data_IF_847551004259
#
_entry.id   IF_847551004259
#
_cell.length_a   1.000
_cell.length_b   1.000
_cell.length_c   1.000
_cell.angle_alpha   90.00
_cell.angle_beta   90.00
_cell.angle_gamma   90.00
#
_symmetry.space_group_name_H-M   'P 1'
#
loop_
_entity.id
_entity.type
_entity.pdbx_description
1 polymer ?
#
# COMPACT_ATOMS: atom_id res chain seq x y z
N UNK A 1 -16.95 1.59 -9.53
CA UNK A 1 -16.76 0.62 -10.29
C UNK A 1 -16.27 -0.41 -10.26
N UNK A 2 -15.90 -1.12 -11.69
CA UNK A 2 -15.90 -2.44 -11.17
C UNK A 2 -14.14 -3.21 -10.85
N UNK A 3 -13.54 -3.33 -10.25
CA UNK A 3 -12.32 -3.91 -9.64
C UNK A 3 -11.52 -4.15 -10.99
N UNK A 4 -10.26 -3.42 -11.69
CA UNK A 4 -9.46 -3.26 -12.65
C UNK A 4 -8.28 -4.21 -12.42
N UNK A 5 -8.24 -5.40 -12.32
CA UNK A 5 -6.64 -5.90 -11.92
C UNK A 5 -5.18 -4.99 -12.36
N UNK A 6 -5.70 -4.00 -13.35
CA UNK A 6 -4.38 -3.58 -13.79
C UNK A 6 -4.70 -1.73 -13.28
N UNK A 7 -5.42 -1.87 -12.79
CA UNK A 7 -5.82 -0.42 -12.17
C UNK A 7 -5.65 -0.58 -10.63
N UNK A 8 -4.69 -0.23 -9.96
CA UNK A 8 -4.86 -0.21 -7.72
C UNK A 8 -5.38 1.00 -7.48
N UNK A 9 -5.89 2.30 -8.26
CA UNK A 9 -7.08 3.40 -7.77
C UNK A 9 -8.57 2.44 -7.39
N UNK A 10 -8.80 1.51 -8.31
CA UNK A 10 -10.28 0.47 -8.36
C UNK A 10 -10.30 -0.01 -7.16
N UNK A 11 -9.21 -0.31 -6.93
CA UNK A 11 -9.07 -1.15 -5.27
C UNK A 11 -9.29 -0.76 -4.14
N UNK A 12 -10.74 -0.80 -3.11
CA UNK A 12 -10.54 0.56 -1.92
C UNK A 12 -9.55 -0.14 -0.92
N UNK A 13 -9.29 1.00 -0.35
CA UNK A 13 -7.92 1.05 0.53
C UNK A 13 -8.80 0.61 1.98
N UNK A 14 -8.41 -0.12 2.99
CA UNK A 14 -8.71 -0.71 4.59
C UNK A 14 -8.64 0.90 5.46
N UNK A 15 -9.73 1.49 6.22
CA UNK A 15 -9.77 2.21 6.66
C UNK A 15 -8.41 2.47 7.77
N UNK A 16 -8.18 1.67 8.06
CA UNK A 16 -7.32 0.95 9.33
C UNK A 16 -6.34 -0.23 9.02
N UNK A 17 -5.24 0.04 9.59
CA UNK A 17 -4.25 -1.29 9.77
C UNK A 17 -4.87 -2.28 10.80
N UNK A 18 -5.11 -3.44 10.25
CA UNK A 18 -5.30 -5.13 11.36
C UNK A 18 -4.93 -4.57 12.83
N UNK A 19 -5.21 -5.11 14.05
CA UNK A 19 -4.81 -5.11 14.98
C UNK A 19 -3.39 -5.80 14.91
N UNK A 20 -3.11 -6.83 14.10
CA UNK A 20 -2.22 -7.45 14.53
C UNK A 20 -1.04 -7.31 13.01
N UNK A 21 -1.16 -5.83 12.38
CA UNK A 21 -0.12 -5.42 11.93
C UNK A 21 1.07 -5.44 11.65
N UNK A 22 2.20 -6.01 10.94
CA UNK A 22 3.35 -6.11 12.08
C UNK A 22 4.00 -4.61 11.75
N UNK A 23 2.84 -3.32 10.95
CA UNK A 23 3.45 -1.88 10.71
C UNK A 23 3.62 -1.33 12.13
N UNK A 24 2.07 -1.29 12.09
CA UNK A 24 0.74 -0.45 12.75
C UNK A 24 0.05 -0.90 13.55
N UNK A 25 0.41 -2.24 13.54
CA UNK A 25 -0.94 -3.30 14.66
C UNK A 25 -0.55 -2.75 16.38
N UNK A 26 -2.31 -2.99 16.99
CA UNK A 26 -1.96 -2.61 18.15
C UNK A 26 -1.59 -4.41 18.93
N UNK A 27 -1.07 -5.14 18.53
CA UNK A 27 -0.56 -6.17 18.99
C UNK A 27 -0.22 -6.64 17.82
N UNK A 28 0.99 -6.14 17.08
CA UNK A 28 1.80 -6.67 15.92
C UNK A 28 1.90 -7.69 16.28
N UNK A 29 2.49 -9.05 15.01
CA UNK A 29 2.61 -10.00 14.88
C UNK A 29 4.33 -9.90 15.03
N UNK A 30 4.89 -10.66 15.25
CA UNK A 30 6.83 -10.84 15.07
C UNK A 30 6.94 -11.31 14.01
N UNK A 31 7.50 -10.87 13.16
CA UNK A 31 7.84 -11.39 12.00
C UNK A 31 9.41 -11.07 11.47
N UNK A 32 10.29 -12.19 11.35
CA UNK A 32 11.68 -12.45 11.41
C UNK A 32 12.35 -11.34 10.22
N UNK A 33 13.77 -11.27 10.69
CA UNK A 33 13.80 -9.93 9.74
C UNK A 33 13.60 -10.25 7.82
N UNK A 34 14.31 -11.52 7.60
CA UNK A 34 13.84 -11.86 6.53
C UNK A 34 12.97 -11.54 5.50
N UNK A 35 11.04 -12.37 6.42
CA UNK A 35 10.26 -11.70 5.65
C UNK A 35 9.93 -10.43 5.72
N UNK A 36 10.23 -9.62 6.44
CA UNK A 36 10.35 -8.14 6.66
C UNK A 36 10.61 -7.74 5.20
N UNK A 37 11.58 -7.59 5.37
CA UNK A 37 12.20 -7.38 4.01
C UNK A 37 11.64 -7.41 2.67
N UNK A 38 11.59 -9.06 2.99
CA UNK A 38 10.34 -9.08 1.66
C UNK A 38 9.26 -8.53 1.37
N UNK A 39 8.30 -8.13 2.73
CA UNK A 39 7.35 -6.97 2.70
C UNK A 39 7.51 -5.18 2.16
N UNK A 40 9.07 -5.44 2.77
CA UNK A 40 9.34 -4.29 2.65
C UNK A 40 9.53 -3.82 0.84
N UNK A 41 10.44 -4.85 0.12
CA UNK A 41 10.63 -5.01 -0.85
C UNK A 41 9.27 -4.83 -2.24
N UNK A 42 8.48 -5.69 -1.92
CA UNK A 42 7.47 -5.68 -2.23
C UNK A 42 6.77 -4.75 -2.59
N UNK A 43 7.01 -4.09 -1.41
CA UNK A 43 5.68 -2.40 -1.46
C UNK A 43 6.38 -1.47 -2.04
N UNK A 44 8.25 -1.57 -2.16
CA UNK A 44 8.57 -0.50 -2.67
C UNK A 44 9.17 -0.62 -4.42
N UNK A 45 8.16 -1.20 -4.86
CA UNK A 45 7.93 -1.46 -6.50
C UNK A 45 7.64 -3.13 -6.84
N UNK A 46 7.02 -3.92 -6.30
CA UNK A 46 6.46 -5.10 -6.88
C UNK A 46 5.21 -4.86 -6.85
N UNK A 47 4.75 -4.27 -6.08
CA UNK A 47 3.16 -4.59 -5.99
C UNK A 47 2.31 -4.10 -4.74
N UNK A 48 1.25 -4.14 -4.75
CA UNK A 48 0.41 -3.87 -3.45
C UNK A 48 0.26 -5.25 -2.49
N UNK A 49 0.30 -5.33 -0.92
CA UNK A 49 -0.79 -5.99 0.11
C UNK A 49 -1.78 -5.96 0.15
N UNK A 50 -2.53 -7.04 -0.33
CA UNK A 50 -3.93 -6.97 -0.33
C UNK A 50 -4.06 -7.98 1.10
N UNK A 51 -5.46 -7.59 1.86
CA UNK A 51 -5.45 -8.23 2.96
C UNK A 51 -5.67 -9.28 3.32
N UNK A 52 -5.29 -10.13 3.95
CA UNK A 52 -4.95 -11.77 4.02
C UNK A 52 -6.36 -11.74 4.57
N UNK A 53 -7.38 -11.62 4.91
CA UNK A 53 -8.96 -11.78 4.85
C UNK A 53 -9.13 -12.30 3.89
N UNK A 54 -9.78 -13.89 3.85
CA UNK A 54 -10.01 -14.60 2.50
C UNK A 54 -11.08 -13.78 1.56
N UNK A 55 -12.07 -13.19 2.01
CA UNK A 55 -13.00 -12.90 1.37
C UNK A 55 -12.98 -10.95 1.14
N UNK A 56 -11.28 -10.53 1.92
CA UNK A 56 -10.97 -8.73 1.62
C UNK A 56 -10.25 -8.66 0.46
N UNK A 57 -10.94 -7.76 -0.78
CA UNK A 57 -9.89 -7.69 -1.67
C UNK A 57 -9.80 -6.03 -1.51
N UNK A 58 -9.44 -5.72 -0.38
CA UNK A 58 -9.07 -4.46 -0.56
C UNK A 58 -7.89 -4.56 0.05
N UNK A 59 -6.63 -3.31 -0.51
CA UNK A 59 -5.67 -2.86 0.01
C UNK A 59 -5.58 -2.58 1.44
N UNK A 60 -3.89 -3.41 1.84
CA UNK A 60 -3.86 -3.41 3.51
C UNK A 60 -3.27 -1.88 3.42
N UNK A 61 -3.58 -1.24 4.42
CA UNK A 61 -3.90 -0.10 5.30
C UNK A 61 -2.02 -0.07 5.18
N UNK A 62 -1.57 -1.03 6.58
CA UNK A 62 -0.27 -0.95 6.96
C UNK A 62 0.65 -1.40 5.27
N UNK A 63 0.55 -1.44 4.90
CA UNK A 63 1.52 -1.57 3.40
C UNK A 63 1.35 -0.50 2.80
N UNK A 64 0.00 -0.17 2.82
CA UNK A 64 -0.12 1.37 2.22
C UNK A 64 0.59 2.29 2.72
N UNK A 65 0.63 2.31 4.01
CA UNK A 65 1.10 3.72 4.85
C UNK A 65 2.81 3.08 4.45
N UNK A 66 3.27 2.18 4.25
CA UNK A 66 4.65 2.35 4.29
C UNK A 66 5.10 2.34 2.92
N UNK A 67 4.32 2.04 1.63
CA UNK A 67 4.52 2.73 0.33
C UNK A 67 4.54 3.97 -0.13
N UNK A 68 3.54 4.75 0.51
CA UNK A 68 3.46 6.20 0.66
C UNK A 68 4.82 6.97 1.18
N UNK A 69 4.98 6.62 2.29
CA UNK A 69 6.77 6.61 3.00
C UNK A 69 7.47 6.40 2.25
N UNK A 70 8.03 5.22 1.19
CA UNK A 70 8.62 4.74 0.67
C UNK A 70 8.82 5.84 -0.28
N UNK A 71 7.77 6.15 -1.26
CA UNK A 71 7.45 7.51 -2.47
C UNK A 71 7.67 8.25 -2.21
N UNK A 72 7.46 9.13 -1.07
CA UNK A 72 7.68 10.05 -0.50
C UNK A 72 9.21 10.28 -0.13
N UNK A 73 9.82 9.32 0.30
CA UNK A 73 11.17 9.44 0.58
C UNK A 73 12.38 9.82 -0.68
N UNK A 74 11.42 9.09 -1.46
CA UNK A 74 11.97 9.05 -3.00
C UNK A 74 12.07 9.81 -3.97
N UNK A 75 11.37 11.01 -3.45
CA UNK A 75 10.39 12.11 -4.37
C UNK A 75 9.58 11.94 -5.31
N UNK A 76 9.07 10.95 -5.47
CA UNK A 76 7.72 10.61 -6.40
C UNK A 76 6.40 11.14 -5.69
N UNK A 77 6.42 11.69 -4.69
CA UNK A 77 5.41 12.10 -3.71
C UNK A 77 5.43 13.47 -2.95
N UNK A 78 5.11 14.15 -3.17
CA UNK A 78 5.21 15.59 -2.41
C UNK A 78 4.39 15.43 -0.73
N UNK A 79 3.48 14.24 -0.43
CA UNK A 79 2.79 14.33 1.20
C UNK A 79 2.73 12.38 0.78
N UNK A 80 2.99 11.72 1.67
CA UNK A 80 3.00 9.98 2.41
C UNK A 80 0.98 9.87 1.89
N UNK A 81 0.44 10.34 1.26
CA UNK A 81 -1.02 10.33 1.63
C UNK A 81 -1.68 9.91 0.54
N UNK A 82 -2.90 9.20 0.60
CA UNK A 82 -3.62 8.76 -0.15
C UNK A 82 -4.08 9.08 -1.95
N UNK A 83 -4.40 10.79 -1.57
CA UNK A 83 -4.47 11.75 -2.18
C UNK A 83 -3.50 12.21 -3.15
N UNK A 84 -2.49 12.04 -2.27
CA UNK A 84 -1.05 12.51 -3.49
C UNK A 84 -0.95 11.42 -4.09
N UNK A 85 -0.79 10.28 -3.61
CA UNK A 85 -0.52 9.31 -4.79
C UNK A 85 -1.63 8.91 -5.96
N UNK A 86 -2.71 9.34 -5.65
CA UNK A 86 -3.91 9.66 -6.66
C UNK A 86 -3.73 10.29 -7.76
N UNK A 87 -3.26 11.55 -7.20
CA UNK A 87 -2.94 12.82 -8.02
C UNK A 87 -1.62 12.53 -8.86
N UNK A 88 -0.47 12.17 -8.01
CA UNK A 88 0.45 11.37 -9.20
C UNK A 88 0.43 10.54 -10.50
N UNK A 89 -0.70 9.90 -10.03
CA UNK A 89 -0.97 8.30 -11.02
C UNK A 89 -2.36 9.45 -11.95
N UNK A 90 -2.65 10.02 -11.77
CA UNK A 90 -3.90 10.40 -12.74
C UNK A 90 -2.81 11.69 -13.71
N UNK A 91 -2.17 12.39 -13.23
CA UNK A 91 -1.21 13.44 -14.04
C UNK A 91 -0.03 12.24 -14.68
N UNK A 92 0.31 11.31 -14.15
CA UNK A 92 1.30 9.97 -15.25
C UNK A 92 0.15 9.71 -16.53
N UNK A 93 -1.21 9.56 -16.42
CA UNK A 93 -1.97 8.36 -17.20
C UNK A 93 -2.42 9.98 -18.32
N UNK A 94 -2.58 10.93 -17.78
CA UNK A 94 -2.65 12.10 -19.12
C UNK A 94 -1.13 12.90 -19.81
N UNK A 95 -0.13 11.99 -19.63
CA UNK A 95 0.85 12.33 -20.10
C UNK A 95 1.27 11.35 -21.36
N UNK A 96 0.29 10.84 -21.73
CA UNK A 96 0.34 9.93 -23.29
C UNK A 96 -0.58 11.01 -24.61
#
# INVERSE_FOLDING_TARGET
>A
MALNPNDLRTYPVQEKPCKTCPFEGENPVPIVPERYADFINNLAGEGQHLCHSANNKAICRGGRRIQLRILKAIGMLDEPTDEAFNQAINESLTQE
#
